data_IF_828318188289
#
_entry.id   IF_828318188289
#
_cell.length_a   1.000
_cell.length_b   1.000
_cell.length_c   1.000
_cell.angle_alpha   90.00
_cell.angle_beta   90.00
_cell.angle_gamma   90.00
#
_symmetry.space_group_name_H-M   'P 1'
#
loop_
_entity.id
_entity.type
_entity.pdbx_description
1 polymer ?
#
# COMPACT_ATOMS: atom_id res chain seq x y z
N UNK A 1 6.03 -13.23 -7.07
CA UNK A 1 6.15 -14.37 -8.16
C UNK A 1 5.33 -14.50 -9.22
N UNK A 2 4.27 -14.08 -9.52
CA UNK A 2 3.45 -13.80 -11.15
C UNK A 2 4.79 -13.25 -12.31
N UNK A 3 5.07 -11.96 -11.50
CA UNK A 3 6.07 -10.92 -12.15
C UNK A 3 7.46 -11.54 -12.42
N UNK A 4 7.57 -12.57 -11.68
CA UNK A 4 8.67 -13.01 -11.87
C UNK A 4 9.01 -14.59 -12.52
N UNK A 5 7.59 -14.82 -13.21
CA UNK A 5 7.45 -15.89 -13.87
C UNK A 5 7.72 -17.04 -13.10
N UNK A 6 7.52 -17.08 -11.57
CA UNK A 6 7.49 -18.21 -10.76
C UNK A 6 6.52 -18.43 -10.00
N UNK A 7 5.20 -18.38 -11.02
CA UNK A 7 3.88 -18.63 -9.89
C UNK A 7 4.01 -20.28 -9.83
N UNK A 8 4.04 -21.07 -10.55
CA UNK A 8 4.45 -22.82 -10.22
C UNK A 8 4.93 -22.85 -9.28
N UNK A 9 5.77 -21.97 -8.26
CA UNK A 9 5.99 -22.42 -6.68
C UNK A 9 5.31 -22.00 -5.70
N UNK A 10 3.84 -21.19 -6.04
CA UNK A 10 3.35 -21.25 -4.97
C UNK A 10 1.95 -21.83 -4.76
N UNK A 11 1.86 -22.53 -3.63
CA UNK A 11 1.33 -23.68 -2.97
C UNK A 11 -0.23 -23.03 -2.40
N UNK A 12 0.20 -22.40 -2.34
CA UNK A 12 -1.44 -21.44 -1.24
C UNK A 12 -0.98 -19.73 -1.05
N UNK A 13 -2.60 -19.37 -1.22
CA UNK A 13 -2.47 -17.38 -1.12
C UNK A 13 -3.33 -16.83 0.27
N UNK A 14 -3.39 -16.11 0.42
CA UNK A 14 -4.15 -15.82 1.34
C UNK A 14 -5.70 -15.06 0.18
N UNK A 15 -7.11 -15.11 1.29
CA UNK A 15 -7.94 -14.17 0.37
C UNK A 15 -7.93 -13.05 0.48
N UNK A 16 -6.66 -12.14 0.59
CA UNK A 16 -6.47 -11.02 -0.02
C UNK A 16 -5.72 -10.72 -1.71
N UNK A 17 -5.12 -12.05 -1.73
CA UNK A 17 -4.85 -12.02 -3.30
C UNK A 17 -5.34 -11.66 -4.02
N UNK A 18 -5.65 -10.37 -4.80
CA UNK A 18 -6.56 -10.09 -6.03
C UNK A 18 -5.77 -9.55 -7.21
N UNK A 19 -4.37 -9.53 -7.09
CA UNK A 19 -3.47 -9.51 -8.28
C UNK A 19 -1.93 -10.43 -8.51
N UNK A 20 -2.41 -11.01 -9.78
CA UNK A 20 -3.55 -10.99 -10.79
C UNK A 20 -4.43 -11.73 -10.32
N UNK A 21 -5.72 -11.48 -11.19
CA UNK A 21 -7.12 -12.29 -10.81
C UNK A 21 -6.97 -14.15 -11.09
N UNK A 22 -5.99 -14.48 -11.59
CA UNK A 22 -6.32 -16.04 -11.57
C UNK A 22 -5.57 -16.37 -10.52
N UNK A 23 -4.78 -15.69 -9.75
CA UNK A 23 -4.11 -16.47 -8.97
C UNK A 23 -5.50 -16.89 -7.91
N UNK A 24 -5.99 -16.48 -7.23
CA UNK A 24 -8.05 -16.90 -6.43
C UNK A 24 -7.90 -18.25 -7.67
N UNK A 25 -8.02 -18.75 -8.94
CA UNK A 25 -8.39 -19.88 -9.52
C UNK A 25 -7.60 -20.65 -9.63
N UNK A 26 -5.83 -20.53 -9.50
CA UNK A 26 -5.23 -21.22 -9.52
C UNK A 26 -3.99 -22.23 -8.33
N UNK A 27 -4.78 -21.37 -6.86
CA UNK A 27 -3.92 -21.49 -5.94
C UNK A 27 -5.58 -21.80 -4.70
N UNK A 28 -4.91 -22.50 -3.36
CA UNK A 28 -6.01 -22.65 -2.85
C UNK A 28 -5.82 -21.34 -1.71
N UNK A 29 -6.78 -20.93 -0.72
CA UNK A 29 -7.45 -20.00 -0.06
C UNK A 29 -6.86 -20.56 0.59
N UNK A 30 -5.60 -20.60 1.63
CA UNK A 30 -5.56 -21.18 3.34
C UNK A 30 -5.52 -20.12 4.36
N UNK A 31 -5.31 -18.95 4.38
CA UNK A 31 -5.18 -17.71 5.64
C UNK A 31 -6.26 -16.48 5.19
N UNK A 32 -6.72 -15.61 5.82
CA UNK A 32 -6.66 -14.23 5.72
C UNK A 32 -5.85 -13.38 6.02
N UNK A 33 -6.10 -12.22 6.68
CA UNK A 33 -4.96 -11.32 6.05
C UNK A 33 -4.19 -11.09 8.12
N UNK A 34 -4.90 -11.20 8.83
CA UNK A 34 -4.22 -11.78 10.21
C UNK A 34 -4.45 -13.19 10.90
N UNK A 35 -5.34 -13.94 9.92
CA UNK A 35 -5.36 -15.00 10.88
C UNK A 35 -5.29 -16.04 9.75
N UNK A 36 -5.14 -17.16 10.33
CA UNK A 36 -4.74 -17.94 9.05
C UNK A 36 -4.69 -19.68 9.61
N UNK A 37 -5.15 -20.92 8.99
CA UNK A 37 -4.99 -21.86 9.58
C UNK A 37 -4.12 -22.49 9.65
N UNK A 38 -3.09 -23.20 10.24
CA UNK A 38 -2.00 -23.53 10.91
C UNK A 38 -1.95 -24.97 9.60
N UNK A 39 -3.01 -25.81 10.52
CA UNK A 39 -3.48 -27.02 9.54
C UNK A 39 -3.30 -27.29 7.95
N UNK A 40 -3.75 -26.29 7.74
CA UNK A 40 -4.46 -26.00 6.10
C UNK A 40 -3.22 -25.84 5.43
N UNK A 41 -2.34 -24.39 6.15
CA UNK A 41 -1.01 -23.93 5.71
C UNK A 41 0.29 -25.58 5.65
N UNK A 42 0.16 -25.83 7.29
CA UNK A 42 0.97 -27.44 6.75
C UNK A 42 0.77 -28.37 5.99
N UNK A 43 -0.17 -28.13 5.76
CA UNK A 43 -0.97 -29.51 4.99
C UNK A 43 -0.30 -29.45 3.15
N UNK A 44 -0.19 -28.18 3.08
CA UNK A 44 0.30 -27.56 1.75
C UNK A 44 2.25 -28.13 1.82
N UNK A 45 2.58 -28.26 2.30
CA UNK A 45 4.05 -28.91 2.89
C UNK A 45 4.58 -27.45 2.05
N UNK A 46 5.05 -26.04 2.58
CA UNK A 46 5.47 -25.15 1.96
C UNK A 46 7.14 -25.57 2.62
N UNK A 47 8.01 -25.06 1.38
CA UNK A 47 9.20 -25.06 1.75
C UNK A 47 9.62 -23.48 2.61
N UNK A 48 8.85 -22.03 2.34
CA UNK A 48 8.78 -21.15 2.80
C UNK A 48 7.52 -20.80 2.97
N UNK A 49 7.34 -19.76 4.22
CA UNK A 49 5.79 -19.20 4.07
C UNK A 49 6.45 -17.78 4.06
N UNK A 50 5.89 -16.89 3.62
CA UNK A 50 6.26 -15.73 3.38
C UNK A 50 5.32 -14.39 4.02
N UNK A 51 5.09 -13.75 4.66
CA UNK A 51 4.54 -12.55 5.24
C UNK A 51 4.68 -11.45 5.72
N UNK A 52 3.53 -10.86 5.77
CA UNK A 52 3.76 -9.15 5.48
C UNK A 52 3.50 -8.86 6.59
N UNK A 53 4.60 -7.77 7.91
CA UNK A 53 3.80 -6.55 8.85
C UNK A 53 3.86 -7.28 10.22
N UNK A 54 3.63 -6.67 11.03
CA UNK A 54 3.87 -7.12 12.57
C UNK A 54 2.06 -7.61 13.08
N UNK A 55 1.57 -7.09 12.24
CA UNK A 55 -0.04 -7.91 12.60
C UNK A 55 -0.02 -9.04 12.15
N UNK A 56 1.01 -9.99 11.45
CA UNK A 56 0.84 -11.10 11.02
C UNK A 56 1.63 -11.87 12.45
N UNK A 57 2.20 -10.80 13.22
CA UNK A 57 3.45 -11.47 14.25
C UNK A 57 2.24 -13.06 14.98
N UNK A 58 1.65 -13.08 15.72
CA UNK A 58 1.19 -14.19 16.33
C UNK A 58 0.64 -15.32 15.09
N UNK A 59 0.19 -14.66 13.88
CA UNK A 59 0.24 -16.38 13.16
C UNK A 59 1.37 -16.65 13.08
N UNK A 60 2.63 -15.86 12.58
CA UNK A 60 4.05 -16.29 12.24
C UNK A 60 4.46 -17.29 13.73
N UNK A 61 4.51 -16.85 14.86
CA UNK A 61 4.32 -17.90 15.94
C UNK A 61 4.19 -18.87 16.14
N UNK A 62 2.85 -18.68 15.68
CA UNK A 62 2.06 -20.57 15.44
C UNK A 62 2.81 -21.25 14.53
N UNK A 63 2.99 -20.61 13.86
CA UNK A 63 3.57 -21.56 12.28
C UNK A 63 5.09 -21.82 12.58
N UNK A 64 5.93 -20.83 13.54
CA UNK A 64 7.33 -21.29 13.79
C UNK A 64 7.55 -22.72 14.73
N UNK A 65 5.98 -22.11 15.80
CA UNK A 65 5.70 -23.57 16.44
C UNK A 65 5.07 -24.76 15.85
N UNK A 66 4.64 -24.56 14.67
CA UNK A 66 4.35 -25.96 13.65
C UNK A 66 5.99 -26.34 13.05
N UNK A 67 6.88 -26.13 13.23
CA UNK A 67 7.76 -26.07 12.32
C UNK A 67 8.00 -25.58 10.99
N UNK A 68 7.57 -24.53 10.55
CA UNK A 68 7.45 -24.20 9.10
C UNK A 68 8.11 -22.85 9.10
N UNK A 69 8.66 -22.97 8.23
CA UNK A 69 9.78 -21.89 7.85
C UNK A 69 8.80 -20.69 7.48
N UNK A 70 9.58 -19.54 8.34
CA UNK A 70 8.64 -18.33 8.12
C UNK A 70 9.47 -17.07 7.58
N UNK A 71 9.14 -16.46 6.87
CA UNK A 71 9.41 -14.91 6.74
C UNK A 71 8.81 -13.76 6.43
N UNK A 72 9.20 -13.22 7.16
CA UNK A 72 7.98 -11.56 7.72
C UNK A 72 8.23 -10.63 7.12
N UNK A 73 7.82 -9.88 6.13
CA UNK A 73 8.82 -8.82 5.48
C UNK A 73 8.19 -7.45 6.21
N UNK A 74 8.54 -6.44 6.36
CA UNK A 74 7.92 -5.32 6.80
C UNK A 74 8.27 -4.13 6.21
N UNK A 75 8.33 -4.03 5.27
CA UNK A 75 8.62 -2.64 4.36
C UNK A 75 7.80 -1.92 4.82
N UNK A 76 8.38 -0.19 4.46
CA UNK A 76 7.04 0.99 5.01
C UNK A 76 7.66 2.30 3.96
N UNK A 77 8.85 1.84 3.14
CA UNK A 77 8.86 2.93 1.62
C UNK A 77 9.52 1.87 0.43
N UNK A 78 8.85 2.91 -0.64
CA UNK A 78 9.03 2.26 -1.74
C UNK A 78 10.27 1.85 -1.81
N UNK A 79 11.81 2.81 -1.59
CA UNK A 79 12.94 1.87 -1.40
C UNK A 79 12.81 0.39 -1.14
N UNK A 80 12.43 0.25 0.23
CA UNK A 80 12.30 -1.28 1.14
C UNK A 80 11.12 -1.91 -0.18
N UNK A 81 10.77 -1.32 -0.40
CA UNK A 81 9.48 -2.01 -1.90
C UNK A 81 10.53 -2.82 -2.72
N UNK A 82 10.97 -2.11 -3.68
CA UNK A 82 12.13 -2.58 -4.35
C UNK A 82 13.23 -3.45 -3.87
N UNK A 83 13.57 -3.59 -2.60
CA UNK A 83 14.58 -4.66 -1.83
C UNK A 83 13.92 -5.98 -1.59
N UNK A 84 12.79 -5.51 -1.44
CA UNK A 84 11.53 -6.76 -1.42
C UNK A 84 11.74 -7.59 -2.59
N UNK A 85 11.69 -7.21 -3.82
CA UNK A 85 11.02 -7.71 -4.89
C UNK A 85 12.69 -8.12 -4.98
N UNK A 86 13.76 -7.35 -4.86
CA UNK A 86 15.12 -8.32 -5.01
C UNK A 86 15.37 -9.71 -4.06
N UNK A 87 14.90 -9.31 -2.82
CA UNK A 87 15.15 -10.43 -2.31
C UNK A 87 13.92 -11.67 -2.41
N UNK A 88 13.11 -11.46 -2.49
CA UNK A 88 12.39 -12.49 -3.13
C UNK A 88 12.82 -12.89 -4.52
N UNK A 89 13.48 -12.04 -5.28
CA UNK A 89 14.08 -12.73 -6.54
C UNK A 89 15.20 -13.63 -6.44
N UNK A 90 16.10 -12.96 -5.47
CA UNK A 90 17.06 -14.23 -4.71
C UNK A 90 16.48 -15.26 -4.21
N UNK A 91 15.49 -15.67 -2.99
CA UNK A 91 15.16 -16.53 -2.70
C UNK A 91 14.67 -17.79 -3.70
N UNK A 92 14.02 -17.48 -4.70
CA UNK A 92 13.37 -18.12 -6.12
C UNK A 92 14.63 -18.19 -7.41
N UNK A 93 15.54 -17.80 -6.97
CA UNK A 93 16.60 -17.85 -8.21
C UNK A 93 16.51 -17.10 -9.83
N UNK A 94 15.50 -16.02 -9.39
CA UNK A 94 14.84 -15.20 -10.70
C UNK A 94 15.61 -13.55 -10.32
N UNK A 95 16.92 -13.55 -9.75
CA UNK A 95 17.76 -12.36 -9.61
C UNK A 95 17.61 -11.44 -11.15
N UNK A 96 18.02 -12.24 -11.78
CA UNK A 96 18.16 -11.04 -12.84
C UNK A 96 16.43 -10.65 -13.44
N UNK A 97 15.64 -11.63 -13.33
CA UNK A 97 14.53 -10.87 -13.73
C UNK A 97 13.97 -9.49 -12.57
N UNK A 98 14.09 -10.18 -11.70
CA UNK A 98 13.74 -8.76 -10.30
C UNK A 98 14.30 -7.81 -10.48
N UNK A 99 15.93 -7.93 -11.02
CA UNK A 99 16.46 -6.62 -11.49
C UNK A 99 16.31 -6.03 -12.15
N UNK A 100 15.60 -6.74 -13.30
CA UNK A 100 15.06 -5.35 -14.94
C UNK A 100 13.77 -5.11 -14.14
N UNK A 101 12.77 -6.17 -13.37
CA UNK A 101 11.79 -5.24 -12.54
C UNK A 101 12.04 -4.11 -12.13
N UNK A 102 12.92 -3.80 -11.11
CA UNK A 102 13.46 -3.19 -9.81
C UNK A 102 13.85 -2.02 -11.11
N UNK A 103 14.56 -2.31 -12.19
CA UNK A 103 15.02 -1.15 -13.00
C UNK A 103 14.09 -0.39 -13.96
N UNK A 104 12.89 -1.20 -14.02
CA UNK A 104 11.35 -0.75 -14.59
C UNK A 104 11.04 0.38 -13.67
N UNK A 105 10.72 -0.12 -12.41
CA UNK A 105 9.80 1.00 -11.33
C UNK A 105 11.38 1.97 -11.38
N UNK A 106 11.93 1.98 -11.12
CA UNK A 106 12.90 3.29 -10.42
C UNK A 106 12.94 4.66 -11.90
N UNK A 107 13.13 3.76 -12.73
CA UNK A 107 12.89 4.30 -14.08
C UNK A 107 11.30 5.58 -14.53
N UNK A 108 10.00 4.77 -13.95
CA UNK A 108 9.01 4.88 -14.68
C UNK A 108 8.66 6.34 -13.13
N UNK A 109 9.73 6.01 -11.46
CA UNK A 109 9.55 6.92 -10.52
C UNK A 109 10.02 8.10 -10.99
N UNK A 110 11.36 7.90 -11.38
CA UNK A 110 12.41 9.07 -12.04
C UNK A 110 11.47 9.89 -12.95
N UNK A 111 11.24 8.84 -14.23
CA UNK A 111 10.08 9.76 -15.31
C UNK A 111 8.93 10.72 -14.44
N UNK A 112 8.15 10.04 -13.47
CA UNK A 112 7.33 10.91 -12.97
C UNK A 112 8.24 11.70 -11.93
N UNK A 113 8.79 11.90 -11.29
CA UNK A 113 9.78 13.37 -10.65
C UNK A 113 9.74 13.81 -11.67
N UNK A 114 10.68 14.06 -12.91
CA UNK A 114 11.07 14.85 -13.71
C UNK A 114 9.46 15.36 -14.04
N UNK A 115 8.64 14.89 -14.75
CA UNK A 115 7.51 15.32 -15.30
C UNK A 115 6.74 16.29 -14.22
N UNK A 116 6.69 16.23 -12.79
CA UNK A 116 5.90 17.00 -12.02
C UNK A 116 7.04 18.02 -11.48
N UNK A 117 8.09 17.89 -11.47
CA UNK A 117 9.05 18.72 -11.16
C UNK A 117 9.02 20.37 -12.01
N UNK A 118 8.17 20.61 -12.84
CA UNK A 118 7.58 21.61 -13.83
C UNK A 118 6.50 22.44 -12.92
N UNK A 119 5.78 21.42 -12.32
CA UNK A 119 4.93 22.43 -11.32
C UNK A 119 5.32 23.41 -10.57
N UNK A 120 4.54 24.73 -10.52
CA UNK A 120 5.12 25.86 -10.04
C UNK A 120 4.67 25.58 -8.66
N UNK A 121 3.15 25.06 -8.38
CA UNK A 121 2.48 24.79 -7.22
C UNK A 121 2.50 23.19 -7.05
N UNK A 122 2.63 22.75 -6.05
CA UNK A 122 2.22 21.33 -5.16
C UNK A 122 1.04 21.24 -4.44
N UNK A 123 -0.03 21.00 -4.80
CA UNK A 123 -1.59 20.82 -4.60
C UNK A 123 -1.23 19.56 -2.76
N UNK A 124 -1.61 20.47 -1.84
CA UNK A 124 -1.58 20.14 -0.44
C UNK A 124 -2.53 18.88 -0.54
N UNK A 125 -2.10 17.77 -0.54
CA UNK A 125 -2.99 16.34 -0.08
C UNK A 125 -2.66 15.75 1.22
N UNK A 126 -4.07 15.48 1.50
CA UNK A 126 -4.78 14.43 2.43
C UNK A 126 -4.99 13.36 1.84
N UNK A 127 -4.63 12.52 2.92
CA UNK A 127 -4.30 11.18 2.19
C UNK A 127 -5.08 10.25 3.91
N UNK A 128 -6.58 9.51 3.65
CA UNK A 128 -6.85 8.96 5.04
C UNK A 128 -7.07 7.67 4.80
N UNK A 129 -6.11 6.89 5.31
CA UNK A 129 -6.04 5.28 5.46
C UNK A 129 -6.80 4.75 6.00
N UNK A 130 -7.92 5.36 6.90
CA UNK A 130 -8.70 5.02 7.94
C UNK A 130 -9.79 5.84 8.22
N UNK A 131 -11.05 5.80 8.65
CA UNK A 131 -11.81 6.77 9.44
C UNK A 131 -11.86 6.88 10.99
N UNK A 132 -11.44 5.62 11.36
CA UNK A 132 -11.94 5.96 12.71
C UNK A 132 -11.57 4.42 13.44
N UNK A 133 -10.30 4.63 14.33
CA UNK A 133 -9.35 6.26 14.30
C UNK A 133 -8.93 6.56 13.03
N UNK A 134 -8.85 8.24 12.70
CA UNK A 134 -8.41 8.46 11.36
C UNK A 134 -7.05 8.00 11.34
N UNK A 135 -6.89 7.56 10.68
CA UNK A 135 -4.92 7.17 10.11
C UNK A 135 -4.96 8.66 9.03
N UNK A 136 -3.47 8.92 9.11
CA UNK A 136 -2.51 9.37 7.43
C UNK A 136 -2.40 8.60 7.26
N UNK A 137 -1.50 9.04 5.82
CA UNK A 137 -0.79 8.27 5.08
C UNK A 137 0.61 7.41 5.92
N UNK A 138 0.49 6.31 5.63
CA UNK A 138 1.65 5.28 6.01
C UNK A 138 2.55 6.01 4.77
N UNK A 139 3.93 5.73 5.23
CA UNK A 139 5.25 5.93 4.43
C UNK A 139 5.23 5.55 3.17
N UNK A 140 5.31 4.51 2.42
CA UNK A 140 4.82 4.59 0.91
C UNK A 140 3.91 5.48 0.06
N UNK A 141 2.74 5.45 0.78
CA UNK A 141 1.93 6.58 0.48
C UNK A 141 2.04 7.67 0.15
N UNK A 142 2.68 8.36 1.10
CA UNK A 142 3.23 9.80 1.26
C UNK A 142 3.92 9.89 0.62
N UNK A 143 5.08 8.85 0.53
CA UNK A 143 6.13 8.95 -0.19
C UNK A 143 5.87 9.17 -2.32
N UNK A 144 4.74 8.17 -2.19
CA UNK A 144 3.87 7.64 -3.50
C UNK A 144 3.47 9.48 -4.37
N UNK A 145 2.92 10.25 -3.33
CA UNK A 145 2.28 11.28 -3.32
C UNK A 145 2.85 12.71 -3.67
N UNK A 146 4.31 12.74 -2.59
CA UNK A 146 5.24 13.67 -3.24
C UNK A 146 6.13 13.15 -4.87
N UNK A 147 6.05 11.66 -5.03
CA UNK A 147 6.64 11.72 -6.27
C UNK A 147 5.43 11.68 -7.64
N UNK A 148 4.53 11.83 -7.09
CA UNK A 148 3.02 11.88 -8.19
C UNK A 148 2.82 14.00 -8.37
N UNK A 149 3.79 14.51 -7.42
CA UNK A 149 3.53 15.77 -7.54
C UNK A 149 2.77 16.63 -6.54
N UNK A 150 2.11 16.07 -5.35
CA UNK A 150 1.47 16.23 -4.66
C UNK A 150 2.66 17.04 -3.02
N UNK A 151 1.91 17.75 -2.20
CA UNK A 151 1.97 17.78 -0.67
C UNK A 151 1.58 16.68 0.11
N UNK A 152 1.86 15.78 0.83
CA UNK A 152 1.56 15.22 1.90
C UNK A 152 1.51 16.25 3.02
N UNK A 153 0.38 16.96 3.58
CA UNK A 153 0.11 17.40 4.80
C UNK A 153 0.66 17.11 6.09
N UNK A 154 0.41 15.41 5.78
CA UNK A 154 1.16 14.68 7.22
C UNK A 154 1.95 14.05 6.92
N UNK A 155 3.16 14.47 5.96
CA UNK A 155 4.34 13.63 5.66
C UNK A 155 5.29 13.02 7.02
N UNK A 156 5.51 14.12 7.92
CA UNK A 156 6.21 14.12 9.09
C UNK A 156 5.28 12.71 9.76
N UNK A 157 4.33 12.56 10.41
CA UNK A 157 3.63 11.21 10.82
C UNK A 157 3.83 9.92 9.94
N UNK A 158 3.82 9.98 8.61
CA UNK A 158 4.23 8.99 8.06
C UNK A 158 5.05 7.96 8.13
N UNK A 159 6.41 8.55 8.78
CA UNK A 159 7.69 7.75 9.32
C UNK A 159 7.11 6.74 11.26
N UNK A 160 5.54 6.84 11.58
CA UNK A 160 5.16 6.23 12.66
C UNK A 160 5.29 4.48 11.98
N UNK A 161 5.48 3.70 13.09
CA UNK A 161 5.66 2.57 12.34
C UNK A 161 4.45 1.21 12.56
N UNK A 162 3.89 1.92 13.65
CA UNK A 162 2.22 1.39 14.13
C UNK A 162 1.24 2.44 14.14
N UNK A 163 0.13 2.17 12.91
CA UNK A 163 -1.22 2.82 13.04
C UNK A 163 -1.10 3.96 13.64
N UNK A 164 -1.16 3.83 14.85
CA UNK A 164 -1.75 4.66 16.22
C UNK A 164 -0.58 5.46 16.17
N UNK A 165 0.38 5.81 15.62
CA UNK A 165 1.66 6.67 15.38
C UNK A 165 1.16 7.74 14.48
N UNK A 166 0.38 7.37 13.91
CA UNK A 166 -0.58 7.96 12.31
C UNK A 166 -2.02 8.92 12.60
N UNK A 167 -1.85 8.52 13.58
CA UNK A 167 -3.18 9.10 14.20
C UNK A 167 -3.41 10.37 14.28
N UNK A 168 -4.63 10.87 13.47
CA UNK A 168 -4.58 12.61 13.44
C UNK A 168 -6.16 12.65 14.01
N UNK A 169 -6.45 14.08 14.17
CA UNK A 169 -7.39 14.61 14.76
C UNK A 169 -8.51 15.46 13.58
N UNK A 170 -9.81 15.37 13.08
CA UNK A 170 -10.04 16.25 12.23
C UNK A 170 -10.06 17.51 12.03
N UNK A 171 -9.94 18.23 13.45
CA UNK A 171 -9.26 19.45 13.55
C UNK A 171 -7.97 20.15 12.84
N UNK A 172 -7.23 18.72 13.12
CA UNK A 172 -5.61 19.00 12.12
C UNK A 172 -5.61 19.17 10.65
N UNK A 173 -6.76 18.37 10.21
CA UNK A 173 -7.43 18.39 8.83
C UNK A 173 -7.25 19.78 8.10
N UNK A 174 -8.75 20.33 9.06
CA UNK A 174 -9.24 21.54 9.04
C UNK A 174 -8.01 22.74 9.22
N UNK A 175 -7.30 23.07 10.02
CA UNK A 175 -6.10 23.57 9.98
C UNK A 175 -4.74 23.82 8.90
N UNK A 176 -4.97 22.25 8.14
CA UNK A 176 -3.46 22.17 7.58
C UNK A 176 -4.34 22.32 5.84
N UNK A 177 -5.63 22.55 5.66
CA UNK A 177 -6.96 23.13 4.73
C UNK A 177 -6.13 22.05 3.56
N UNK A 178 -6.42 21.03 3.30
CA UNK A 178 -5.71 20.30 2.19
C UNK A 178 -6.56 20.70 0.79
N UNK A 179 -6.18 20.86 -0.58
CA UNK A 179 -6.86 21.05 -1.85
C UNK A 179 -7.04 19.76 -2.46
N UNK A 180 -6.59 18.54 -1.74
CA UNK A 180 -7.36 17.19 -2.23
C UNK A 180 -7.21 16.03 -0.95
N UNK A 181 -8.49 15.31 -0.82
CA UNK A 181 -8.91 14.73 -0.19
C UNK A 181 -8.32 13.60 -0.90
N UNK A 182 -7.43 12.08 -0.49
CA UNK A 182 -7.58 11.16 -1.11
C UNK A 182 -8.29 9.86 0.07
N UNK A 183 -8.81 9.06 -0.01
CA UNK A 183 -9.01 8.17 1.04
C UNK A 183 -9.10 6.75 0.46
N UNK A 184 -8.40 5.93 0.95
CA UNK A 184 -8.56 4.08 1.01
C UNK A 184 -8.41 3.44 2.13
N UNK A 185 -9.65 2.92 2.60
CA UNK A 185 -10.33 2.20 3.49
C UNK A 185 -9.91 0.62 3.48
N UNK A 186 -9.12 -0.04 3.95
CA UNK A 186 -8.94 -1.76 3.50
C UNK A 186 -10.01 -2.44 4.28
N UNK A 187 -10.95 -2.71 3.43
CA UNK A 187 -11.79 -4.03 3.50
C UNK A 187 -13.38 -3.23 2.81
N UNK A 188 -13.30 -1.93 3.09
CA UNK A 188 -14.99 -1.34 3.33
C UNK A 188 -14.73 -0.06 2.46
N UNK A 189 -15.59 0.02 1.34
CA UNK A 189 -15.44 1.58 0.52
C UNK A 189 -15.42 2.86 1.52
N UNK A 190 -15.18 3.37 0.72
CA UNK A 190 -15.06 4.95 1.04
C UNK A 190 -16.37 5.53 1.24
N UNK A 191 -16.71 6.23 2.07
CA UNK A 191 -17.87 7.04 2.69
C UNK A 191 -17.88 8.74 2.23
N UNK A 192 -17.72 8.67 1.35
CA UNK A 192 -17.15 10.31 0.31
C UNK A 192 -18.02 11.06 1.37
N UNK A 193 -19.71 11.43 1.26
CA UNK A 193 -20.69 12.01 1.71
C UNK A 193 -20.06 12.19 3.71
N UNK A 194 -19.98 10.64 4.02
CA UNK A 194 -19.47 11.40 5.44
C UNK A 194 -18.39 12.13 5.96
N UNK A 195 -17.17 11.96 4.80
CA UNK A 195 -16.30 12.84 5.06
C UNK A 195 -16.47 14.23 4.58
N UNK A 196 -17.24 14.45 3.98
CA UNK A 196 -18.08 15.81 3.32
C UNK A 196 -18.60 16.78 4.48
N UNK A 197 -19.48 15.78 4.90
CA UNK A 197 -20.42 15.90 6.27
C UNK A 197 -19.23 15.92 7.56
N UNK A 198 -18.33 16.12 7.86
CA UNK A 198 -17.66 16.43 9.64
C UNK A 198 -17.72 17.30 9.57
N UNK A 199 -18.13 17.85 10.97
CA UNK A 199 -17.74 19.52 11.70
C UNK A 199 -16.59 19.74 10.79
N UNK A 200 -16.98 21.45 10.44
CA UNK A 200 -16.13 22.18 9.90
C UNK A 200 -15.27 21.89 8.81
N UNK A 201 -15.39 20.64 7.81
CA UNK A 201 -14.49 20.28 7.09
C UNK A 201 -15.32 20.71 5.64
N UNK A 202 -16.68 21.60 5.82
CA UNK A 202 -17.05 22.50 4.42
C UNK A 202 -16.41 23.32 4.32
N UNK A 203 -15.40 24.39 4.94
CA UNK A 203 -14.54 25.32 4.76
C UNK A 203 -13.11 24.68 3.96
N UNK A 204 -12.76 23.64 4.06
CA UNK A 204 -11.91 22.43 3.54
C UNK A 204 -12.04 23.06 1.97
N UNK A 205 -10.68 23.61 1.28
CA UNK A 205 -10.49 23.95 -0.18
C UNK A 205 -10.97 22.50 -1.05
N UNK A 206 -10.65 21.15 -0.24
CA UNK A 206 -10.69 19.87 -0.67
C UNK A 206 -12.26 19.51 -1.09
N UNK A 207 -12.96 20.15 -0.16
CA UNK A 207 -14.34 19.62 -0.21
C UNK A 207 -15.52 20.77 -0.68
N UNK A 208 -14.98 22.22 -0.38
CA UNK A 208 -15.45 22.89 -1.34
C UNK A 208 -15.66 22.66 -3.11
N UNK A 209 -14.50 22.39 -3.19
CA UNK A 209 -13.86 22.15 -4.86
C UNK A 209 -14.36 20.18 -5.19
N UNK A 210 -15.55 19.84 -4.20
CA UNK A 210 -15.69 18.78 -4.50
C UNK A 210 -14.59 17.27 -4.72
N UNK A 211 -13.23 17.68 -4.46
CA UNK A 211 -12.10 17.31 -4.80
C UNK A 211 -11.78 15.87 -3.50
N UNK A 212 -12.40 15.40 -3.63
CA UNK A 212 -12.69 13.91 -2.46
C UNK A 212 -13.02 12.80 -3.33
N UNK A 213 -11.99 12.06 -3.28
CA UNK A 213 -11.28 10.74 -4.28
C UNK A 213 -11.14 9.63 -3.27
N UNK A 214 -11.84 8.47 -3.97
CA UNK A 214 -11.44 7.11 -3.18
C UNK A 214 -10.42 6.34 -3.96
N UNK A 215 -9.39 6.06 -3.93
CA UNK A 215 -8.05 4.97 -4.11
C UNK A 215 -8.65 3.28 -3.95
N UNK A 216 -8.69 2.17 -4.72
CA UNK A 216 -8.59 0.88 -4.53
C UNK A 216 -7.86 0.45 -3.77
N UNK A 217 -7.60 0.26 -2.76
CA UNK A 217 -6.55 0.06 -1.45
C UNK A 217 -5.83 -1.28 -2.20
N UNK A 218 -6.37 -2.20 -3.29
CA UNK A 218 -5.48 -3.27 -3.80
C UNK A 218 -4.25 -2.57 -4.51
N UNK A 219 -4.22 -0.94 -5.00
CA UNK A 219 -3.28 -0.28 -5.80
C UNK A 219 -2.20 0.73 -4.52
N UNK A 220 -2.74 0.79 -3.78
CA UNK A 220 -2.46 1.73 -2.78
C UNK A 220 -1.72 1.32 -1.51
N UNK A 221 -2.42 0.64 -0.73
CA UNK A 221 -1.98 0.00 0.24
C UNK A 221 -2.00 -1.07 0.53
N UNK A 222 -1.25 -1.97 -0.51
CA UNK A 222 -0.63 -3.05 -0.76
C UNK A 222 1.08 -2.90 -1.13
N UNK A 223 2.31 -2.47 -0.28
CA UNK A 223 3.62 -1.84 -0.40
C UNK A 223 4.28 -3.29 -1.51
N UNK A 224 3.86 -3.15 -2.43
CA UNK A 224 4.51 -4.12 -3.62
C UNK A 224 4.49 -3.53 -5.05
N UNK A 225 4.88 -4.03 -6.10
CA UNK A 225 4.54 -4.15 -7.59
C UNK A 225 3.36 -2.59 -7.61
N UNK A 226 2.05 -3.04 -7.45
CA UNK A 226 0.69 -2.34 -7.75
C UNK A 226 0.71 -1.11 -7.14
N UNK A 227 1.31 -0.98 -5.96
CA UNK A 227 1.71 0.95 -5.75
C UNK A 227 2.34 1.70 -6.60
N UNK A 228 3.77 0.63 -7.18
CA UNK A 228 4.37 1.73 -8.11
C UNK A 228 4.32 1.52 -9.30
N UNK A 229 2.53 1.23 -9.52
CA UNK A 229 2.57 1.12 -11.12
C UNK A 229 1.10 1.99 -11.14
N UNK A 230 0.07 1.06 -10.99
CA UNK A 230 -1.57 1.40 -10.77
C UNK A 230 -1.52 2.85 -9.93
N UNK A 231 -1.27 2.56 -8.78
CA UNK A 231 -1.35 3.31 -7.66
C UNK A 231 -0.58 4.50 -7.80
N UNK A 232 0.71 4.71 -8.44
CA UNK A 232 1.43 6.05 -8.48
C UNK A 232 0.53 6.26 -9.94
N UNK A 233 -0.24 5.77 -10.63
CA UNK A 233 -0.47 6.61 -12.20
C UNK A 233 -1.63 7.30 -11.30
N UNK A 234 -2.72 6.43 -10.73
CA UNK A 234 -3.89 7.19 -10.42
C UNK A 234 -3.77 8.62 -9.24
N UNK A 235 -2.53 8.37 -8.37
CA UNK A 235 -1.86 9.30 -8.00
C UNK A 235 -2.11 10.57 -8.56
N UNK A 236 -0.80 10.33 -9.82
CA UNK A 236 -0.51 11.42 -10.35
C UNK A 236 -1.57 12.11 -11.27
N UNK A 237 -2.77 11.12 -11.53
CA UNK A 237 -3.70 11.44 -12.35
C UNK A 237 -4.65 12.41 -11.45
N UNK A 238 -4.93 12.19 -10.57
CA UNK A 238 -5.22 12.93 -9.11
C UNK A 238 -4.67 14.34 -9.18
N UNK A 239 -3.77 13.91 -8.92
CA UNK A 239 -2.78 15.15 -7.96
C UNK A 239 -3.14 16.06 -9.15
N UNK A 240 -2.74 16.05 -10.57
CA UNK A 240 -2.16 16.63 -11.23
C UNK A 240 -3.10 17.26 -12.57
N UNK A 241 -4.74 16.42 -12.13
CA UNK A 241 -6.02 17.52 -12.74
C UNK A 241 -5.95 18.71 -12.52
N UNK A 242 -6.52 19.42 -13.37
CA UNK A 242 -6.75 21.12 -13.46
C UNK A 242 -7.96 21.03 -12.37
#
# INVERSE_FOLDING_TARGET
LYLLGEQHRIVGITRYTVRPKEAKENHPIVSAFVDGSVKKISALNPDLIIGFSDIQADLAAKLIRANQQVLIFNQRSVAEILEVIMTIGRIVSAEERAQKLVDQYQQSIESSIQRVSLLKDKPKVYFEEWDKPTFSAIRWVSELIEIAGGEDVFSHKSHGKLAKEREIQWDDVIDMNPDIILASWCGKPVDIESIKNRPGWSEINAVKNDRIHEIDPSIILQPGPASLTDGLEVLTSLICSD
#
